data_IF_231645961293
#
_entry.id   IF_231645961293
#
_cell.length_a   1.000
_cell.length_b   1.000
_cell.length_c   1.000
_cell.angle_alpha   90.00
_cell.angle_beta   90.00
_cell.angle_gamma   90.00
#
_symmetry.space_group_name_H-M   'P 1'
#
loop_
_entity.id
_entity.type
_entity.pdbx_description
1 polymer ?
#
# COMPACT_ATOMS: atom_id res chain seq x y z
N UNK A 1 -20.16 -21.94 21.21
CA UNK A 1 -19.64 -20.68 20.86
C UNK A 1 -19.77 -20.63 19.38
N UNK A 2 -20.21 -20.04 18.64
CA UNK A 2 -19.96 -19.27 17.21
C UNK A 2 -18.98 -19.21 16.48
N UNK A 3 -18.19 -20.47 15.92
CA UNK A 3 -17.22 -20.78 15.31
C UNK A 3 -17.18 -19.51 13.57
N UNK A 4 -17.11 -18.48 14.00
CA UNK A 4 -16.91 -17.28 12.79
C UNK A 4 -15.68 -17.70 11.58
N UNK A 5 -16.11 -18.56 10.97
CA UNK A 5 -15.09 -19.11 10.23
C UNK A 5 -15.20 -18.23 9.20
N UNK A 6 -14.73 -17.61 9.03
CA UNK A 6 -14.37 -16.37 7.56
C UNK A 6 -12.97 -16.77 7.28
N UNK A 7 -12.85 -17.99 6.71
CA UNK A 7 -11.62 -17.99 6.55
C UNK A 7 -11.73 -18.14 4.55
N UNK A 8 -11.40 -16.82 4.14
CA UNK A 8 -11.31 -17.03 2.55
C UNK A 8 -10.12 -17.65 2.68
N UNK A 9 -10.71 -18.71 0.80
CA UNK A 9 -9.77 -19.61 0.17
C UNK A 9 -8.55 -18.77 0.31
N UNK A 10 -7.48 -19.99 0.51
CA UNK A 10 -5.69 -19.83 0.15
C UNK A 10 -5.94 -18.69 -1.42
N UNK A 11 -5.38 -17.73 -1.37
CA UNK A 11 -5.20 -17.23 -2.65
C UNK A 11 -3.86 -17.34 -3.35
N UNK A 12 -4.26 -17.80 -4.48
CA UNK A 12 -2.71 -17.94 -5.74
C UNK A 12 -2.03 -16.93 -5.24
N UNK A 13 -0.74 -17.45 -5.69
CA UNK A 13 0.65 -16.63 -5.64
C UNK A 13 0.49 -15.51 -7.12
N UNK A 14 -0.29 -16.21 -8.34
CA UNK A 14 -0.53 -15.34 -9.30
C UNK A 14 -1.44 -13.98 -8.88
N UNK A 15 -2.62 -15.07 -8.45
CA UNK A 15 -3.98 -13.85 -8.18
C UNK A 15 -3.52 -12.89 -7.15
N UNK A 16 -2.86 -12.95 -5.92
CA UNK A 16 -1.99 -12.23 -5.34
C UNK A 16 -1.25 -10.86 -6.22
N UNK A 17 0.15 -11.79 -7.11
CA UNK A 17 0.68 -10.76 -7.78
C UNK A 17 -0.23 -9.95 -8.87
N UNK A 18 -1.12 -10.39 -9.27
CA UNK A 18 -2.22 -9.58 -9.88
C UNK A 18 -2.81 -8.18 -9.29
N UNK A 19 -3.38 -8.61 -8.15
CA UNK A 19 -4.00 -7.62 -7.07
C UNK A 19 -2.92 -6.63 -6.99
N UNK A 20 -1.12 -7.08 -6.43
CA UNK A 20 -0.20 -6.05 -6.15
C UNK A 20 -0.26 -4.95 -7.54
N UNK A 21 -0.19 -5.58 -8.76
CA UNK A 21 -0.19 -4.69 -10.14
C UNK A 21 -1.06 -3.92 -10.03
N UNK A 22 -2.68 -4.53 -9.75
CA UNK A 22 -3.81 -3.78 -10.20
C UNK A 22 -3.79 -2.82 -9.04
N UNK A 23 -3.18 -3.12 -7.65
CA UNK A 23 -3.13 -1.43 -6.90
C UNK A 23 -2.01 -0.54 -6.76
N UNK A 24 -0.79 -1.12 -8.06
CA UNK A 24 0.35 0.22 -8.32
C UNK A 24 0.04 0.80 -9.73
N UNK A 25 -0.97 0.31 -10.35
CA UNK A 25 -1.26 0.57 -11.93
C UNK A 25 -2.11 2.39 -11.62
N UNK A 26 -2.80 3.02 -10.90
CA UNK A 26 -3.10 4.33 -11.07
C UNK A 26 -1.84 5.21 -10.55
N UNK A 27 -1.15 4.36 -9.66
CA UNK A 27 -0.13 5.99 -8.86
C UNK A 27 1.15 5.79 -9.83
N UNK A 28 1.26 4.60 -10.86
CA UNK A 28 2.28 5.35 -12.44
C UNK A 28 1.67 6.17 -13.32
N UNK A 29 0.19 6.50 -13.12
CA UNK A 29 -0.20 7.17 -13.82
C UNK A 29 0.46 8.22 -13.63
N UNK A 30 -0.09 9.14 -12.72
CA UNK A 30 0.61 10.27 -11.80
C UNK A 30 1.83 10.42 -12.11
N UNK A 31 2.60 9.16 -11.88
CA UNK A 31 4.31 9.51 -11.78
C UNK A 31 4.45 9.79 -13.10
N UNK A 32 3.80 9.32 -14.12
CA UNK A 32 4.10 9.47 -15.42
C UNK A 32 4.15 11.33 -15.91
N UNK A 33 3.15 12.11 -15.14
CA UNK A 33 2.37 13.76 -15.00
C UNK A 33 3.43 13.94 -14.31
N UNK A 34 4.15 13.85 -13.29
CA UNK A 34 5.57 14.31 -12.43
C UNK A 34 6.62 14.60 -13.22
N UNK A 35 6.33 13.01 -13.82
CA UNK A 35 8.02 13.32 -14.73
C UNK A 35 8.39 13.82 -15.62
N UNK A 36 6.97 14.50 -16.32
CA UNK A 36 6.68 15.06 -17.55
C UNK A 36 7.32 16.56 -16.78
N UNK A 37 7.45 17.24 -16.05
CA UNK A 37 7.69 18.27 -15.19
C UNK A 37 8.96 18.31 -14.86
N UNK A 38 10.06 17.05 -14.56
CA UNK A 38 10.97 17.26 -13.72
C UNK A 38 12.00 17.12 -14.66
N UNK A 39 11.82 17.09 -16.65
CA UNK A 39 12.92 17.48 -17.41
C UNK A 39 13.92 16.52 -17.32
N UNK A 40 15.52 16.70 -17.69
CA UNK A 40 15.96 15.34 -17.55
C UNK A 40 16.36 14.63 -16.55
N UNK A 41 15.80 15.48 -15.42
CA UNK A 41 16.18 14.54 -14.21
C UNK A 41 14.94 13.27 -13.78
N UNK A 42 13.57 13.46 -14.18
CA UNK A 42 13.05 12.38 -14.50
C UNK A 42 13.17 11.03 -14.36
N UNK A 43 14.42 10.22 -15.05
CA UNK A 43 14.56 9.06 -15.44
C UNK A 43 15.19 8.84 -13.80
N UNK A 44 16.27 9.66 -13.06
CA UNK A 44 16.55 9.47 -11.98
C UNK A 44 15.67 9.69 -10.67
N UNK A 45 14.60 10.31 -10.48
CA UNK A 45 13.16 10.23 -9.85
C UNK A 45 12.68 9.01 -10.33
N UNK A 46 12.31 8.36 -10.91
CA UNK A 46 11.93 7.19 -11.18
C UNK A 46 12.80 5.79 -10.73
N UNK A 47 13.67 5.96 -10.80
CA UNK A 47 14.86 5.01 -10.29
C UNK A 47 14.82 5.25 -8.71
N UNK A 48 14.94 6.27 -8.17
CA UNK A 48 15.32 6.46 -7.07
C UNK A 48 13.87 6.17 -5.69
N UNK A 49 12.48 6.27 -6.70
CA UNK A 49 11.63 5.93 -6.11
C UNK A 49 11.75 3.96 -5.95
N UNK A 50 12.08 4.09 -7.18
CA UNK A 50 11.82 2.10 -7.23
C UNK A 50 12.96 1.96 -6.44
N UNK A 51 14.08 2.49 -6.19
CA UNK A 51 14.68 1.92 -4.90
C UNK A 51 14.24 1.96 -3.56
N UNK A 52 13.52 3.08 -3.32
CA UNK A 52 13.23 3.26 -2.02
C UNK A 52 11.59 2.34 -2.00
N UNK A 53 11.21 1.71 -3.09
CA UNK A 53 10.08 0.69 -2.65
C UNK A 53 10.72 -0.46 -2.49
N UNK A 54 11.13 -0.78 -3.17
CA UNK A 54 12.34 -2.16 -2.75
C UNK A 54 12.82 -2.21 -1.37
N UNK A 55 13.75 -1.20 -0.76
CA UNK A 55 14.27 -1.27 0.35
C UNK A 55 12.79 -1.08 1.47
N UNK A 56 11.21 -0.54 0.91
CA UNK A 56 10.17 -0.87 1.87
C UNK A 56 9.51 -2.32 2.18
N UNK A 57 10.03 -2.42 0.72
CA UNK A 57 9.44 -4.37 0.61
C UNK A 57 9.93 -5.55 1.39
N UNK A 58 11.05 -5.09 1.62
CA UNK A 58 11.96 -5.67 2.90
C UNK A 58 11.27 -6.09 3.86
N UNK A 59 10.50 -4.91 5.04
CA UNK A 59 10.07 -4.82 6.16
C UNK A 59 9.06 -5.48 5.92
N UNK A 60 7.94 -5.16 4.91
CA UNK A 60 6.86 -5.86 4.81
C UNK A 60 7.06 -7.12 4.48
N UNK A 61 8.02 -7.64 3.44
CA UNK A 61 7.89 -9.09 3.78
C UNK A 61 8.17 -10.00 4.82
N UNK A 62 9.17 -9.30 5.53
CA UNK A 62 8.99 -9.92 7.18
C UNK A 62 7.87 -9.28 7.90
N UNK A 63 7.59 -8.92 7.77
CA UNK A 63 6.06 -8.78 8.69
C UNK A 63 5.43 -10.22 8.16
N UNK A 64 4.64 -10.02 6.84
CA UNK A 64 3.89 -11.17 6.47
C UNK A 64 4.32 -12.11 6.79
N UNK A 65 5.48 -12.93 7.34
CA UNK A 65 6.08 -14.49 7.86
C UNK A 65 5.55 -14.18 9.18
N UNK A 66 5.25 -13.00 9.56
CA UNK A 66 4.82 -13.30 11.07
C UNK A 66 3.43 -12.66 11.55
N UNK A 67 3.09 -12.45 10.58
CA UNK A 67 1.55 -11.96 10.92
C UNK A 67 0.57 -12.99 10.30
N UNK A 68 -0.29 -13.66 11.14
CA UNK A 68 -0.91 -14.71 10.08
C UNK A 68 -2.83 -13.91 10.04
N UNK A 69 -2.67 -12.57 10.37
CA UNK A 69 -3.83 -12.18 10.17
C UNK A 69 -3.82 -10.82 9.04
N UNK A 70 -5.16 -10.24 8.20
CA UNK A 70 -5.32 -9.49 7.25
C UNK A 70 -5.34 -7.86 8.41
N UNK A 71 -3.81 -7.80 8.49
CA UNK A 71 -4.08 -6.03 9.12
C UNK A 71 -3.35 -5.08 8.05
N UNK A 72 -2.66 -5.99 6.87
CA UNK A 72 -1.62 -4.72 6.51
C UNK A 72 -0.92 -4.26 7.37
N UNK A 73 -0.14 -2.65 7.36
CA UNK A 73 0.61 -2.23 7.75
C UNK A 73 0.20 -1.63 9.16
N UNK A 74 -0.78 -1.65 9.31
CA UNK A 74 -1.91 -1.25 10.57
C UNK A 74 -1.21 -2.37 11.56
N UNK A 75 -1.39 -3.96 11.20
CA UNK A 75 -1.32 -4.41 12.00
C UNK A 75 -0.09 -4.92 12.18
N UNK A 76 0.99 -4.39 11.09
CA UNK A 76 2.81 -4.34 11.39
C UNK A 76 2.75 -3.30 13.03
N UNK A 77 1.85 -2.49 12.50
CA UNK A 77 2.19 -1.09 13.60
C UNK A 77 1.69 -1.19 14.97
N UNK A 78 0.80 -2.25 14.84
CA UNK A 78 -0.16 -2.80 16.22
C UNK A 78 1.02 -3.61 16.82
N UNK A 79 1.72 -4.41 15.92
CA UNK A 79 2.65 -6.06 16.34
C UNK A 79 3.88 -5.16 17.27
N UNK A 80 4.20 -4.06 16.41
CA UNK A 80 5.44 -3.43 16.91
C UNK A 80 5.19 -2.64 17.69
N UNK A 81 4.23 -1.71 17.68
CA UNK A 81 4.14 -0.56 18.61
C UNK A 81 2.84 -0.23 20.07
N UNK A 82 2.07 -1.46 19.47
CA UNK A 82 0.85 -1.64 20.38
C UNK A 82 -0.49 -1.00 19.37
N UNK A 83 -1.43 -1.37 20.22
CA UNK A 83 -3.02 -1.37 19.78
C UNK A 83 -2.86 0.38 19.47
N UNK A 84 -2.93 0.78 20.59
CA UNK A 84 -2.84 2.53 20.23
C UNK A 84 -2.29 3.14 18.61
N UNK A 85 -0.86 2.26 18.24
CA UNK A 85 -0.57 3.25 17.45
C UNK A 85 -1.18 2.54 16.31
N UNK A 86 -1.53 0.91 16.05
CA UNK A 86 -1.99 0.35 15.30
C UNK A 86 -3.91 1.04 14.29
N UNK A 87 -4.51 1.52 15.61
CA UNK A 87 -5.63 2.46 15.47
C UNK A 87 -5.03 3.91 14.73
N UNK A 88 -4.36 4.11 15.05
CA UNK A 88 -3.65 5.82 15.49
C UNK A 88 -3.48 5.53 13.32
N UNK A 89 -2.63 4.84 13.33
CA UNK A 89 -1.96 4.71 11.68
C UNK A 89 -3.34 4.23 10.79
N UNK A 90 -4.19 2.95 11.06
CA UNK A 90 -5.31 2.98 10.56
C UNK A 90 -6.26 4.14 10.82
N UNK A 91 -6.62 4.85 11.08
CA UNK A 91 -7.29 6.20 11.22
C UNK A 91 -7.30 7.15 10.24
N UNK A 92 -5.72 7.42 10.47
CA UNK A 92 -4.97 8.32 9.21
C UNK A 92 -4.84 7.75 7.85
N UNK A 93 -4.97 6.95 7.87
CA UNK A 93 -5.04 6.17 6.50
C UNK A 93 -6.20 6.35 5.73
N UNK A 94 -7.21 5.86 6.71
CA UNK A 94 -8.86 6.21 6.50
C UNK A 94 -9.21 7.38 5.80
N UNK A 95 -8.45 8.54 6.57
CA UNK A 95 -8.54 9.72 5.99
C UNK A 95 -8.23 10.32 4.94
N UNK A 96 -6.76 9.67 4.61
CA UNK A 96 -6.39 9.51 3.35
C UNK A 96 -7.06 9.02 2.01
N UNK A 97 -7.68 8.10 2.26
CA UNK A 97 -8.27 7.19 1.85
C UNK A 97 -9.80 7.79 1.49
N UNK A 98 -10.21 8.86 2.36
CA UNK A 98 -11.25 10.01 1.77
C UNK A 98 -11.12 10.60 1.04
N UNK A 99 -9.87 10.91 1.38
CA UNK A 99 -9.41 12.26 0.43
C UNK A 99 -8.71 12.05 -0.77
N UNK A 100 -8.45 10.55 -0.97
CA UNK A 100 -8.00 10.14 -2.21
C UNK A 100 -9.12 10.19 -3.70
N UNK A 101 -10.13 9.94 -3.55
CA UNK A 101 -11.31 9.91 -4.71
C UNK A 101 -11.43 11.46 -4.85
N UNK A 102 -11.14 12.43 -3.35
CA UNK A 102 -11.27 14.23 -4.13
C UNK A 102 -10.46 14.53 -4.20
N UNK A 103 -9.26 14.21 -4.08
CA UNK A 103 -8.09 14.66 -5.07
C UNK A 103 -8.31 13.89 -6.51
N UNK A 104 -8.66 12.71 -6.76
CA UNK A 104 -8.48 12.28 -8.22
C UNK A 104 -10.04 13.29 -9.25
N UNK A 105 -11.16 13.06 -8.13
CA UNK A 105 -12.53 14.15 -8.86
C UNK A 105 -12.00 15.18 -8.86
N UNK A 106 -10.92 16.14 -9.02
CA UNK A 106 -10.34 17.50 -9.50
C UNK A 106 -9.65 17.33 -10.41
N UNK A 107 -9.07 15.96 -10.23
CA UNK A 107 -8.36 16.00 -11.79
C UNK A 107 -9.09 15.52 -12.97
N UNK A 108 -10.30 15.27 -13.33
CA UNK A 108 -11.45 15.01 -14.00
C UNK A 108 -12.49 15.60 -14.05
N UNK A 109 -12.37 16.93 -12.93
CA UNK A 109 -13.37 17.99 -13.87
C UNK A 109 -12.93 19.35 -14.14
#
# INVERSE_FOLDING_TARGET
>A
MEQNSLQSESVSLLRTVMWGIAGILPISVMLGGLSATAGYASPFVILLALGIILLISVPVLEYTRLAKFAGGYYGAAELGFGKTVGKFVGLSHYVFYLRWPLGTAAFIA
#
